data_IF_947865025221
#
_entry.id   IF_947865025221
#
_cell.length_a   1.000
_cell.length_b   1.000
_cell.length_c   1.000
_cell.angle_alpha   90.00
_cell.angle_beta   90.00
_cell.angle_gamma   90.00
#
_symmetry.space_group_name_H-M   'P 1'
#
loop_
_entity.id
_entity.type
_entity.pdbx_description
1 polymer ?
#
# COMPACT_ATOMS: atom_id res chain seq x y z
N UNK A 1 0.03 0.71 -18.18
CA UNK A 1 -0.54 1.84 -16.91
C UNK A 1 0.29 2.93 -16.70
N UNK A 2 -0.23 4.14 -16.20
CA UNK A 2 0.49 5.07 -15.38
C UNK A 2 1.28 4.02 -13.78
N UNK A 3 2.11 4.34 -14.00
CA UNK A 3 1.99 3.51 -12.49
C UNK A 3 2.10 4.48 -11.17
N UNK A 4 1.17 3.95 -10.34
CA UNK A 4 0.92 5.19 -9.37
C UNK A 4 2.05 5.93 -8.64
N UNK A 5 3.57 5.99 -9.27
CA UNK A 5 4.48 6.54 -8.88
C UNK A 5 4.33 5.83 -7.18
N UNK A 6 4.33 4.80 -6.74
CA UNK A 6 4.25 4.26 -5.53
C UNK A 6 5.37 4.09 -5.00
N UNK A 7 5.66 4.71 -3.32
CA UNK A 7 7.19 4.71 -2.76
C UNK A 7 6.44 4.13 -1.13
N UNK A 8 7.89 4.04 -0.85
CA UNK A 8 7.81 3.08 0.64
C UNK A 8 8.59 3.92 1.77
N UNK A 9 8.36 3.89 2.71
CA UNK A 9 9.51 3.89 4.28
C UNK A 9 9.21 3.16 4.89
N UNK A 10 10.29 2.78 5.98
CA UNK A 10 10.27 1.90 6.70
C UNK A 10 10.71 3.14 8.03
N UNK A 11 10.08 2.69 9.36
CA UNK A 11 10.48 3.22 10.27
C UNK A 11 10.29 2.63 11.48
N UNK A 12 11.03 1.61 12.17
CA UNK A 12 10.75 0.68 12.89
C UNK A 12 10.22 -0.57 12.40
N UNK A 13 8.89 -1.06 13.20
CA UNK A 13 7.70 -1.76 12.82
C UNK A 13 6.78 -1.21 11.95
N UNK A 14 7.25 0.12 11.68
CA UNK A 14 5.70 0.87 10.64
C UNK A 14 6.12 0.86 9.02
N UNK A 15 5.37 0.83 8.10
CA UNK A 15 5.63 0.75 6.78
C UNK A 15 4.44 2.11 6.47
N UNK A 16 4.77 2.85 5.78
CA UNK A 16 4.61 3.94 4.83
C UNK A 16 4.60 3.66 3.38
N UNK A 17 3.36 3.36 2.93
CA UNK A 17 3.32 3.63 1.29
C UNK A 17 2.59 5.34 1.36
N UNK A 18 3.05 5.30 0.02
CA UNK A 18 2.49 6.64 -0.39
C UNK A 18 2.43 6.68 -2.22
N UNK A 19 1.42 7.41 -2.58
CA UNK A 19 1.74 7.16 -4.15
C UNK A 19 1.06 9.20 -4.88
N UNK A 20 1.02 8.88 -5.84
CA UNK A 20 -0.08 10.53 -6.37
C UNK A 20 -1.49 9.49 -7.02
N UNK A 21 -2.34 10.10 -6.65
CA UNK A 21 -3.68 10.04 -6.72
C UNK A 21 -3.62 10.12 -8.78
N UNK A 22 -4.30 9.10 -8.67
CA UNK A 22 -4.41 8.88 -10.03
C UNK A 22 -6.28 9.76 -10.58
N UNK A 23 -5.95 10.84 -11.53
CA UNK A 23 -7.36 11.50 -11.97
C UNK A 23 -8.15 10.18 -12.65
N UNK A 24 -9.38 9.90 -12.21
CA UNK A 24 -10.43 8.93 -12.14
C UNK A 24 -10.52 7.82 -11.73
N UNK A 25 -9.92 7.42 -10.32
CA UNK A 25 -9.47 6.37 -9.95
C UNK A 25 -10.62 6.64 -8.23
N UNK A 26 -11.58 6.30 -7.98
CA UNK A 26 -12.05 6.97 -6.19
C UNK A 26 -11.25 5.97 -5.25
N UNK A 27 -10.62 4.54 -5.55
CA UNK A 27 -10.05 3.99 -4.76
C UNK A 27 -8.37 3.32 -5.02
N UNK A 28 -7.81 2.98 -4.14
CA UNK A 28 -6.53 2.51 -4.61
C UNK A 28 -6.84 0.61 -3.47
N UNK A 29 -6.57 -0.41 -3.54
CA UNK A 29 -6.29 -1.37 -3.16
C UNK A 29 -4.63 -1.69 -2.78
N UNK A 30 -4.91 -1.67 -1.47
CA UNK A 30 -3.09 -2.24 -0.93
C UNK A 30 -2.80 -3.57 -0.79
N UNK A 31 -2.03 -4.40 -1.18
CA UNK A 31 -1.71 -5.29 -1.25
C UNK A 31 -0.55 -6.06 -0.28
N UNK A 32 -0.35 -6.63 0.48
CA UNK A 32 1.18 -7.23 1.03
C UNK A 32 1.53 -8.58 0.56
N UNK A 33 2.56 -8.81 -0.30
CA UNK A 33 3.51 -10.11 -0.58
C UNK A 33 3.61 -10.93 1.05
N UNK A 34 3.05 -11.98 1.01
CA UNK A 34 3.21 -13.00 2.01
C UNK A 34 4.50 -14.00 1.43
N UNK A 35 6.06 -13.87 1.70
CA UNK A 35 6.69 -14.89 0.80
C UNK A 35 7.01 -15.70 1.88
N UNK A 36 6.16 -16.16 2.82
CA UNK A 36 5.39 -18.21 2.96
C UNK A 36 4.96 -18.27 2.18
N UNK A 37 3.83 -17.85 1.96
CA UNK A 37 2.61 -18.32 1.10
C UNK A 37 2.71 -17.96 -0.36
N UNK A 38 3.82 -17.48 -0.79
CA UNK A 38 4.12 -16.63 -2.63
C UNK A 38 2.62 -15.63 -3.05
N UNK A 39 1.76 -15.41 -2.20
CA UNK A 39 0.75 -14.68 -2.69
C UNK A 39 0.25 -13.61 -2.26
N UNK A 40 -0.31 -12.36 -2.15
CA UNK A 40 -0.76 -11.11 -2.85
C UNK A 40 -1.71 -11.30 -1.95
N UNK A 41 -1.69 -10.68 -0.08
CA UNK A 41 -2.83 -10.75 0.93
C UNK A 41 -3.58 -9.06 0.51
N UNK A 42 -4.75 -8.86 0.60
CA UNK A 42 -5.37 -7.93 0.77
C UNK A 42 -5.12 -6.93 2.31
N UNK A 43 -4.21 -6.00 2.17
CA UNK A 43 -4.59 -5.12 3.31
C UNK A 43 -5.90 -4.41 3.83
N UNK A 44 -5.98 -3.44 2.80
CA UNK A 44 -7.24 -2.64 2.92
C UNK A 44 -7.52 -2.03 1.47
N UNK A 45 -8.67 -1.14 1.76
CA UNK A 45 -8.90 -0.45 0.54
C UNK A 45 -9.36 1.06 1.07
N UNK A 46 -8.53 2.08 0.07
CA UNK A 46 -8.70 3.46 0.66
C UNK A 46 -9.37 4.42 -0.50
N UNK A 47 -9.48 5.61 -0.18
CA UNK A 47 -9.85 6.51 -1.08
C UNK A 47 -8.26 7.09 -2.22
N UNK A 48 -8.32 7.16 -3.29
CA UNK A 48 -7.00 7.27 -4.15
C UNK A 48 -6.89 8.76 -3.69
N UNK A 49 -7.38 9.79 -3.20
CA UNK A 49 -7.04 11.10 -2.29
C UNK A 49 -6.95 10.82 -1.32
N UNK A 50 -6.54 9.83 -0.61
CA UNK A 50 -5.63 9.49 0.86
C UNK A 50 -3.73 10.18 0.43
N UNK A 51 -3.32 9.23 -0.56
CA UNK A 51 -2.21 9.07 -0.97
C UNK A 51 -0.91 8.71 -0.15
N UNK A 52 -1.30 8.48 1.25
CA UNK A 52 -1.07 7.73 2.48
C UNK A 52 -1.54 6.66 2.78
N UNK A 53 -0.73 5.30 3.10
CA UNK A 53 -1.41 4.73 4.25
C UNK A 53 -0.31 4.17 4.74
N UNK A 54 -0.26 4.15 6.40
CA UNK A 54 0.65 3.45 7.36
C UNK A 54 0.01 2.61 7.73
N UNK A 55 1.08 1.26 7.59
CA UNK A 55 0.42 0.22 9.06
C UNK A 55 1.90 -0.56 9.68
N UNK A 56 1.50 -1.20 10.90
CA UNK A 56 2.59 -1.77 11.37
C UNK A 56 2.64 -3.06 11.20
N UNK A 57 4.11 -3.44 10.79
CA UNK A 57 4.44 -5.14 10.66
C UNK A 57 4.34 -6.15 12.39
N UNK A 58 3.47 -6.37 12.03
CA UNK A 58 3.59 -7.61 12.93
C UNK A 58 4.25 -8.79 12.02
N UNK A 59 5.16 -9.27 12.45
CA UNK A 59 5.78 -10.35 12.11
C UNK A 59 4.97 -11.96 13.00
N UNK A 60 4.56 -12.72 12.03
CA UNK A 60 3.80 -13.86 12.65
C UNK A 60 5.29 -14.82 12.86
#
# INVERSE_FOLDING_TARGET
MRLANISHTIDGNKVTLSWIAVNGSNTVDLFLRDDKEETFNKLTTINMSAESYTFTLTRD
#
